data_IF_815162927695
#
_entry.id   IF_815162927695
#
_cell.length_a   1.000
_cell.length_b   1.000
_cell.length_c   1.000
_cell.angle_alpha   90.00
_cell.angle_beta   90.00
_cell.angle_gamma   90.00
#
_symmetry.space_group_name_H-M   'P 1'
#
loop_
_entity.id
_entity.type
_entity.pdbx_description
1 polymer ?
#
# COMPACT_ATOMS: atom_id res chain seq x y z
N UNK A 1 38.01 31.93 62.27
CA UNK A 1 37.77 31.12 61.93
C UNK A 1 38.19 30.12 62.25
N UNK A 2 37.45 28.68 62.41
CA UNK A 2 37.24 27.61 63.14
C UNK A 2 38.12 26.98 63.06
N UNK A 3 38.49 26.73 64.54
CA UNK A 3 39.24 25.23 64.77
C UNK A 3 38.65 25.17 65.94
N UNK A 4 38.94 23.47 66.28
CA UNK A 4 38.54 22.69 67.57
C UNK A 4 37.62 21.80 67.88
N UNK A 5 37.68 20.38 67.68
CA UNK A 5 37.56 19.39 68.12
C UNK A 5 35.88 19.10 68.25
N UNK A 6 36.01 17.63 67.53
CA UNK A 6 35.76 16.72 68.61
C UNK A 6 35.64 15.87 69.37
N UNK A 7 34.57 16.74 70.37
CA UNK A 7 33.89 15.95 71.20
C UNK A 7 32.48 16.14 71.81
N UNK A 8 31.62 15.56 70.89
CA UNK A 8 30.65 15.32 71.63
C UNK A 8 29.91 13.62 71.16
N UNK A 9 30.36 12.87 71.37
CA UNK A 9 29.68 11.44 72.07
C UNK A 9 28.82 11.99 73.04
N UNK A 10 27.81 11.50 73.26
CA UNK A 10 27.02 11.24 74.50
C UNK A 10 26.25 12.42 74.85
N UNK A 11 24.93 12.88 74.25
CA UNK A 11 23.44 12.60 74.85
C UNK A 11 22.50 13.00 73.92
N UNK A 12 21.61 11.89 74.63
CA UNK A 12 20.00 11.79 74.13
C UNK A 12 20.08 11.27 72.83
N UNK A 13 19.68 9.56 71.98
CA UNK A 13 18.91 8.74 73.41
C UNK A 13 17.81 9.46 73.77
N UNK A 14 16.85 9.71 72.43
CA UNK A 14 16.02 9.99 72.23
C UNK A 14 15.22 9.17 70.81
N UNK A 15 14.93 8.18 71.26
CA UNK A 15 14.70 7.31 69.78
C UNK A 15 13.08 7.77 69.31
N UNK A 16 13.53 7.85 67.95
CA UNK A 16 12.61 7.90 66.52
C UNK A 16 13.43 6.75 65.53
N UNK A 17 13.85 5.92 65.92
CA UNK A 17 13.38 4.49 64.86
C UNK A 17 12.42 5.12 64.12
N UNK A 18 12.28 5.50 62.49
CA UNK A 18 11.10 5.17 62.14
C UNK A 18 11.00 3.70 61.31
N UNK A 19 10.43 3.05 62.22
CA UNK A 19 10.18 1.69 62.15
C UNK A 19 9.55 1.50 60.84
N UNK A 20 9.92 1.73 59.68
CA UNK A 20 9.78 1.00 58.71
C UNK A 20 9.30 -0.54 58.92
N UNK A 21 8.25 -0.88 59.23
CA UNK A 21 7.95 -2.42 59.84
C UNK A 21 8.45 -3.53 58.68
N UNK A 22 9.24 -4.41 58.91
CA UNK A 22 10.12 -4.93 58.54
C UNK A 22 9.09 -5.90 57.25
N UNK A 23 7.43 -6.24 58.10
CA UNK A 23 6.51 -6.19 57.41
C UNK A 23 6.10 -5.49 55.88
N UNK A 24 6.43 -4.08 56.27
CA UNK A 24 6.10 -3.47 54.92
C UNK A 24 7.50 -3.42 53.84
N UNK A 25 8.18 -3.26 54.34
CA UNK A 25 10.39 -4.23 53.56
C UNK A 25 9.67 -5.28 52.81
N UNK A 26 8.78 -6.60 53.33
CA UNK A 26 8.79 -7.88 52.91
C UNK A 26 7.68 -7.33 51.55
N UNK A 27 6.96 -6.68 51.95
CA UNK A 27 5.62 -6.53 51.15
C UNK A 27 6.03 -5.95 49.89
N UNK A 28 6.97 -5.00 50.07
CA UNK A 28 7.67 -4.22 49.01
C UNK A 28 8.54 -4.97 47.92
N UNK A 29 9.41 -6.09 48.94
CA UNK A 29 9.84 -6.82 48.28
C UNK A 29 9.00 -8.04 46.76
N UNK A 30 8.32 -8.62 47.88
CA UNK A 30 7.31 -9.61 47.37
C UNK A 30 6.87 -8.87 45.80
N UNK A 31 6.10 -7.70 46.00
CA UNK A 31 5.47 -6.92 44.74
C UNK A 31 7.16 -6.62 43.62
N UNK A 32 8.16 -6.38 44.03
CA UNK A 32 9.09 -5.79 43.31
C UNK A 32 9.38 -7.32 42.85
N UNK A 33 9.25 -8.89 43.68
CA UNK A 33 9.63 -10.42 42.51
C UNK A 33 8.77 -10.79 42.00
N UNK A 34 7.56 -10.17 41.86
CA UNK A 34 5.83 -10.28 41.35
C UNK A 34 6.72 -9.49 39.69
N UNK A 35 6.84 -8.55 40.16
CA UNK A 35 7.27 -7.36 38.81
C UNK A 35 8.21 -8.47 37.98
N UNK A 36 9.41 -8.61 38.94
CA UNK A 36 11.01 -9.11 37.85
C UNK A 36 10.23 -10.43 36.95
N UNK A 37 9.06 -11.17 37.53
CA UNK A 37 8.79 -12.76 36.88
C UNK A 37 8.18 -12.32 35.70
N UNK A 38 7.15 -11.13 36.20
CA UNK A 38 6.66 -10.56 34.91
C UNK A 38 7.04 -10.00 33.40
N UNK A 39 7.90 -9.25 34.25
CA UNK A 39 9.24 -8.74 33.14
C UNK A 39 9.79 -9.94 32.85
N UNK A 40 10.71 -10.84 33.59
CA UNK A 40 11.22 -11.89 32.18
C UNK A 40 10.26 -12.76 31.60
N UNK A 41 8.53 -13.12 31.76
CA UNK A 41 8.17 -13.89 30.98
C UNK A 41 7.89 -12.77 29.44
N UNK A 42 7.45 -11.57 29.74
CA UNK A 42 7.48 -10.60 28.31
C UNK A 42 9.05 -10.65 27.92
N UNK A 43 10.12 -10.54 29.00
CA UNK A 43 11.37 -11.10 27.66
C UNK A 43 11.57 -12.30 26.94
N UNK A 44 10.67 -13.36 27.74
CA UNK A 44 10.67 -14.72 26.60
C UNK A 44 9.48 -14.70 25.56
N UNK A 45 8.55 -14.29 25.89
CA UNK A 45 7.32 -14.25 24.73
C UNK A 45 7.86 -12.95 23.60
N UNK A 46 8.74 -11.72 23.80
CA UNK A 46 9.31 -10.75 23.24
C UNK A 46 10.61 -11.82 22.23
N UNK A 47 11.50 -12.80 22.85
CA UNK A 47 12.68 -13.62 22.25
C UNK A 47 11.92 -14.72 21.28
N UNK A 48 10.18 -15.22 21.83
CA UNK A 48 9.66 -16.35 20.81
C UNK A 48 8.97 -15.81 19.55
N UNK A 49 8.72 -14.12 19.44
CA UNK A 49 8.08 -13.25 18.62
C UNK A 49 9.30 -12.75 17.46
N UNK A 50 10.91 -12.58 18.19
CA UNK A 50 11.71 -12.60 17.35
C UNK A 50 12.39 -13.71 16.13
N UNK A 51 12.09 -15.27 17.42
CA UNK A 51 12.55 -15.72 16.55
C UNK A 51 11.57 -16.68 15.29
N UNK A 52 10.33 -16.03 15.72
CA UNK A 52 9.15 -16.56 14.66
C UNK A 52 9.52 -15.42 13.35
N UNK A 53 9.43 -14.10 13.41
CA UNK A 53 10.03 -13.12 12.57
C UNK A 53 11.32 -13.53 11.96
N UNK A 54 12.66 -14.04 12.57
CA UNK A 54 13.83 -14.48 11.92
C UNK A 54 13.55 -15.59 10.80
N UNK A 55 12.50 -16.88 11.44
CA UNK A 55 12.07 -17.92 11.21
C UNK A 55 11.41 -17.52 9.56
N UNK A 56 10.30 -16.29 9.67
CA UNK A 56 9.82 -16.23 8.40
C UNK A 56 10.41 -15.00 7.53
N UNK A 57 11.76 -14.45 7.77
CA UNK A 57 12.80 -13.74 7.24
C UNK A 57 13.52 -15.09 6.73
N UNK A 58 14.00 -15.89 6.91
CA UNK A 58 14.48 -16.99 6.22
C UNK A 58 13.43 -17.76 5.26
N UNK A 59 12.66 -17.71 5.59
CA UNK A 59 11.66 -18.41 4.31
C UNK A 59 11.78 -17.23 3.01
N UNK A 60 11.35 -16.35 3.62
CA UNK A 60 10.99 -15.57 2.39
C UNK A 60 12.61 -15.18 1.67
N UNK A 61 13.80 -15.18 2.36
CA UNK A 61 15.21 -15.28 1.72
C UNK A 61 15.36 -16.90 0.91
N UNK A 62 15.16 -17.80 1.49
CA UNK A 62 14.86 -18.95 0.46
C UNK A 62 14.05 -19.24 -0.55
N UNK A 63 13.21 -18.67 -0.25
CA UNK A 63 12.21 -18.65 -1.54
C UNK A 63 12.55 -17.21 -2.47
N UNK A 64 13.24 -16.59 -1.84
CA UNK A 64 13.72 -15.53 -2.75
C UNK A 64 15.34 -15.90 -3.57
N UNK A 65 16.07 -16.82 -3.02
CA UNK A 65 16.86 -17.65 -3.29
C UNK A 65 16.69 -18.96 -4.61
N UNK A 66 15.28 -19.55 -4.02
CA UNK A 66 14.77 -20.28 -4.89
C UNK A 66 14.33 -19.84 -6.64
N UNK A 67 13.50 -18.27 -6.57
CA UNK A 67 13.28 -18.16 -8.02
C UNK A 67 14.74 -17.79 -8.55
N UNK A 68 15.93 -16.44 -7.51
CA UNK A 68 17.05 -16.29 -8.19
C UNK A 68 17.78 -17.63 -8.62
N UNK A 69 17.95 -19.04 -8.13
CA UNK A 69 18.52 -20.18 -8.72
C UNK A 69 17.82 -20.64 -10.21
N UNK A 70 16.53 -20.10 -10.11
CA UNK A 70 15.64 -20.73 -11.53
C UNK A 70 15.79 -19.68 -12.77
N UNK A 71 16.64 -18.98 -12.35
CA UNK A 71 17.08 -17.43 -13.26
C UNK A 71 18.52 -17.32 -13.81
N UNK A 72 18.93 -18.54 -14.17
CA UNK A 72 19.86 -18.51 -15.73
C UNK A 72 19.40 -17.53 -16.53
N UNK A 73 18.75 -16.05 -16.81
CA UNK A 73 19.26 -15.30 -17.81
C UNK A 73 18.33 -13.91 -16.97
N UNK A 74 19.59 -13.09 -17.23
CA UNK A 74 19.63 -11.76 -16.65
C UNK A 74 18.61 -10.98 -15.75
N UNK A 75 19.32 -10.44 -14.58
CA UNK A 75 18.94 -9.92 -13.26
C UNK A 75 18.55 -8.42 -13.54
N UNK A 76 17.86 -8.21 -14.73
CA UNK A 76 17.50 -6.53 -14.91
C UNK A 76 15.79 -6.76 -15.23
N UNK A 77 15.30 -7.94 -15.07
CA UNK A 77 14.19 -7.87 -16.14
C UNK A 77 12.89 -7.44 -15.07
N UNK A 78 12.78 -7.16 -13.82
CA UNK A 78 11.62 -6.72 -12.80
C UNK A 78 11.64 -5.35 -12.74
N UNK A 79 12.60 -4.45 -12.94
CA UNK A 79 12.72 -2.90 -13.13
C UNK A 79 12.88 -2.57 -14.30
N UNK A 80 11.60 -1.82 -14.43
CA UNK A 80 11.99 -0.33 -16.46
C UNK A 80 12.60 0.95 -15.74
N UNK A 81 13.67 0.95 -16.19
CA UNK A 81 13.99 2.39 -15.94
C UNK A 81 13.51 3.54 -17.02
N UNK A 82 12.67 4.19 -16.75
CA UNK A 82 11.26 5.11 -16.74
C UNK A 82 11.50 6.82 -16.53
N UNK A 83 11.44 7.62 -17.73
CA UNK A 83 11.93 8.86 -17.36
C UNK A 83 10.49 9.51 -17.35
N UNK A 84 10.13 10.18 -15.92
CA UNK A 84 8.95 11.62 -15.60
C UNK A 84 8.68 12.47 -16.94
N UNK A 85 7.47 12.93 -17.31
CA UNK A 85 7.08 13.48 -18.37
C UNK A 85 7.23 15.06 -17.76
N UNK A 86 7.58 16.34 -18.72
CA UNK A 86 8.20 17.51 -18.31
C UNK A 86 7.12 18.12 -17.07
N UNK A 87 5.93 17.89 -17.12
CA UNK A 87 4.64 18.28 -16.32
C UNK A 87 5.30 17.70 -14.56
N UNK A 88 6.26 16.79 -14.27
CA UNK A 88 6.73 16.34 -13.37
C UNK A 88 5.44 15.03 -13.04
N UNK A 89 5.31 14.69 -11.86
CA UNK A 89 4.64 13.60 -11.43
C UNK A 89 4.41 13.55 -9.83
N UNK A 90 3.33 12.97 -9.32
CA UNK A 90 3.27 13.11 -7.72
C UNK A 90 3.37 11.21 -7.43
N UNK A 91 4.21 11.18 -6.41
CA UNK A 91 4.29 9.77 -5.60
C UNK A 91 3.45 9.85 -4.55
N UNK A 92 2.67 8.34 -4.82
CA UNK A 92 1.28 8.68 -3.99
C UNK A 92 1.42 7.14 -3.16
N UNK A 93 0.66 7.30 -2.22
CA UNK A 93 0.92 5.62 -0.82
C UNK A 93 -0.05 4.72 -1.50
N UNK A 94 -1.28 5.09 -2.59
CA UNK A 94 -2.24 4.34 -2.57
C UNK A 94 -2.28 4.32 -4.19
N UNK A 95 -2.82 3.45 -5.21
CA UNK A 95 -2.95 3.50 -6.61
C UNK A 95 -4.01 4.61 -7.63
N UNK A 96 -4.40 5.66 -7.12
CA UNK A 96 -5.53 6.75 -6.68
C UNK A 96 -5.26 8.50 -6.67
N UNK A 97 -5.99 8.78 -7.44
CA UNK A 97 -5.68 10.31 -7.39
C UNK A 97 -6.21 11.06 -5.95
N UNK A 98 -6.65 10.37 -5.31
CA UNK A 98 -6.96 10.80 -3.77
C UNK A 98 -5.80 10.20 -2.79
N UNK A 99 -5.02 9.52 -2.96
CA UNK A 99 -3.76 9.18 -2.29
C UNK A 99 -2.86 10.24 -1.79
N UNK A 100 -2.48 10.17 -0.29
CA UNK A 100 -1.85 10.39 0.20
C UNK A 100 -0.71 10.90 -0.74
N UNK A 101 -0.17 12.73 -0.85
CA UNK A 101 1.13 12.45 -1.60
C UNK A 101 2.19 12.12 -0.54
N UNK A 102 3.34 11.46 -1.40
CA UNK A 102 4.42 10.85 -0.39
C UNK A 102 5.99 11.90 -0.64
N UNK A 103 5.56 12.23 -2.43
CA UNK A 103 6.79 13.19 -2.47
C UNK A 103 6.25 13.62 -4.03
N UNK A 104 6.72 14.75 -4.63
CA UNK A 104 6.47 15.35 -6.00
C UNK A 104 7.82 15.40 -6.93
N UNK A 105 7.85 14.37 -8.02
CA UNK A 105 8.86 14.37 -8.55
C UNK A 105 8.85 15.48 -9.66
N UNK A 106 10.21 15.72 -9.55
CA UNK A 106 9.94 17.07 -10.80
C UNK A 106 10.36 16.23 -12.01
N UNK A 107 9.67 17.07 -13.31
CA UNK A 107 9.73 16.11 -14.84
C UNK A 107 11.26 16.30 -15.28
N UNK A 108 11.13 15.04 -16.34
CA UNK A 108 12.58 14.81 -16.63
C UNK A 108 13.34 14.07 -15.55
N UNK A 109 12.50 13.93 -14.75
CA UNK A 109 13.70 13.12 -13.60
C UNK A 109 14.19 11.16 -13.99
N UNK A 110 14.81 10.56 -13.77
CA UNK A 110 14.73 9.13 -14.16
C UNK A 110 13.95 8.53 -12.36
N UNK A 111 13.51 7.04 -12.83
CA UNK A 111 12.41 6.25 -11.68
C UNK A 111 12.63 5.10 -12.32
N UNK A 112 12.79 4.17 -10.85
CA UNK A 112 12.90 2.98 -11.62
C UNK A 112 11.26 2.69 -11.31
N UNK A 113 10.99 1.57 -12.23
CA UNK A 113 9.45 1.12 -11.93
C UNK A 113 9.78 -0.20 -11.92
N UNK A 114 9.17 -0.66 -10.80
CA UNK A 114 8.52 -2.28 -10.64
C UNK A 114 7.66 -2.83 -12.11
N UNK A 115 7.40 -3.70 -12.32
CA UNK A 115 6.83 -4.71 -13.47
C UNK A 115 5.60 -4.98 -11.92
N UNK A 116 4.40 -4.02 -11.62
CA UNK A 116 3.74 -4.07 -10.75
C UNK A 116 3.15 -2.71 -11.29
N UNK A 117 1.53 -3.14 -11.79
CA UNK A 117 0.59 -2.06 -12.38
C UNK A 117 -0.55 -2.30 -11.36
N UNK A 118 -1.32 -1.40 -10.98
CA UNK A 118 -2.66 -1.43 -10.05
C UNK A 118 -3.12 0.45 -10.52
N UNK A 119 -4.56 0.07 -11.16
CA UNK A 119 -5.69 1.06 -11.50
C UNK A 119 -4.70 2.47 -11.78
N UNK A 120 -4.26 1.79 -13.43
CA UNK A 120 -3.36 2.94 -13.94
C UNK A 120 -2.12 3.71 -13.22
N UNK A 121 -1.85 3.14 -12.00
CA UNK A 121 -0.78 3.49 -11.52
C UNK A 121 -0.15 2.51 -11.29
N UNK A 122 1.85 3.21 -11.88
CA UNK A 122 2.89 2.04 -12.05
C UNK A 122 3.38 2.05 -10.19
N UNK A 123 3.83 1.18 -9.75
CA UNK A 123 4.95 1.10 -7.92
C UNK A 123 6.63 1.28 -8.76
N UNK A 124 6.61 2.45 -8.33
CA UNK A 124 8.36 2.92 -8.83
C UNK A 124 8.82 3.25 -7.22
N UNK A 125 10.28 3.65 -7.53
CA UNK A 125 10.89 3.82 -6.73
C UNK A 125 11.62 4.88 -7.07
N UNK A 126 11.86 6.25 -5.85
CA UNK A 126 12.12 7.54 -6.31
C UNK A 126 12.40 8.14 -4.79
N UNK A 127 14.47 7.91 -4.61
CA UNK A 127 15.16 8.35 -3.95
C UNK A 127 15.28 7.81 -2.19
N UNK A 128 14.89 6.42 -2.38
CA UNK A 128 14.48 5.69 -1.15
C UNK A 128 12.99 5.16 -1.10
N UNK A 129 12.26 5.98 -1.59
CA UNK A 129 10.73 5.69 -1.24
C UNK A 129 10.01 5.29 -2.14
N UNK A 130 9.31 4.24 -1.86
CA UNK A 130 8.29 3.49 -2.71
C UNK A 130 6.96 3.88 -2.86
N UNK A 131 6.40 3.98 -4.00
CA UNK A 131 5.06 4.68 -4.01
C UNK A 131 4.28 4.40 -5.08
N UNK A 132 2.94 4.95 -5.96
CA UNK A 132 2.54 4.77 -6.96
C UNK A 132 2.63 6.45 -7.83
N UNK A 133 3.41 5.88 -8.81
CA UNK A 133 2.95 7.28 -9.78
C UNK A 133 1.93 6.80 -11.26
N UNK A 134 1.31 7.86 -12.17
CA UNK A 134 0.21 7.42 -12.97
C UNK A 134 1.09 7.01 -13.82
N UNK A 135 0.52 6.42 -14.67
CA UNK A 135 1.05 5.79 -16.33
C UNK A 135 1.28 7.23 -17.04
N UNK A 136 0.23 8.25 -16.93
CA UNK A 136 0.30 9.47 -18.12
C UNK A 136 1.26 10.36 -17.76
N UNK A 137 1.72 10.03 -16.38
CA UNK A 137 3.15 11.14 -15.75
C UNK A 137 4.36 10.70 -15.96
N UNK A 138 4.79 9.25 -17.01
CA UNK A 138 5.27 8.96 -17.35
C UNK A 138 5.55 9.13 -18.70
N UNK A 139 6.93 9.29 -19.02
CA UNK A 139 7.52 9.39 -20.94
C UNK A 139 7.16 7.69 -21.20
N UNK A 140 6.86 7.92 -22.65
CA UNK A 140 6.86 6.92 -23.62
C UNK A 140 8.35 5.64 -23.63
N UNK A 141 8.48 4.95 -22.99
CA UNK A 141 8.90 3.39 -23.04
C UNK A 141 8.31 2.23 -23.50
N UNK A 142 9.62 1.81 -24.74
CA UNK A 142 8.84 0.69 -25.29
C UNK A 142 8.87 -0.26 -24.38
N UNK A 143 9.61 -0.62 -23.28
CA UNK A 143 10.01 -1.78 -22.62
C UNK A 143 8.84 -1.43 -21.51
N UNK A 144 8.50 0.12 -20.88
CA UNK A 144 7.24 -0.02 -20.01
C UNK A 144 6.19 -0.34 -21.21
N UNK A 145 5.75 0.30 -22.21
CA UNK A 145 4.17 -0.24 -22.75
C UNK A 145 4.50 -2.30 -23.57
N UNK A 146 5.49 -2.35 -23.49
CA UNK A 146 5.54 -3.65 -23.97
C UNK A 146 5.10 -4.34 -22.53
N UNK A 147 5.55 -4.33 -21.04
CA UNK A 147 5.28 -4.76 -19.98
C UNK A 147 3.69 -4.42 -19.83
N UNK A 148 3.28 -3.40 -19.71
CA UNK A 148 1.82 -2.48 -19.40
C UNK A 148 0.75 -3.81 -20.81
N UNK A 149 1.54 -3.84 -21.59
CA UNK A 149 0.69 -4.93 -22.66
C UNK A 149 1.01 -5.94 -22.38
N UNK A 150 2.11 -6.64 -21.68
CA UNK A 150 2.20 -7.71 -21.55
C UNK A 150 1.43 -8.32 -20.46
N UNK A 151 0.26 -8.24 -19.70
CA UNK A 151 -0.87 -8.68 -19.19
C UNK A 151 -1.98 -9.03 -19.94
N UNK A 152 -1.72 -9.81 -20.83
CA UNK A 152 -2.27 -11.38 -21.54
C UNK A 152 -1.87 -11.98 -22.62
N UNK A 153 -1.81 -13.49 -22.43
CA UNK A 153 -1.07 -14.17 -23.58
C UNK A 153 -2.36 -13.50 -24.68
N UNK A 154 -1.80 -13.28 -26.44
CA UNK A 154 -2.65 -13.75 -27.25
C UNK A 154 -2.66 -14.99 -27.51
N UNK A 155 -4.03 -15.54 -27.17
CA UNK A 155 -4.36 -16.71 -27.98
C UNK A 155 -5.61 -15.82 -28.83
N UNK A 156 -5.66 -16.35 -29.77
CA UNK A 156 -6.95 -15.98 -30.86
C UNK A 156 -7.97 -16.43 -30.37
N UNK A 157 -9.30 -15.70 -31.17
CA UNK A 157 -10.16 -14.98 -30.40
C UNK A 157 -10.89 -15.58 -30.02
N UNK A 158 -11.73 -15.22 -28.75
CA UNK A 158 -12.48 -15.69 -28.09
C UNK A 158 -13.63 -14.73 -28.28
N UNK A 159 -14.44 -15.03 -29.19
CA UNK A 159 -15.90 -14.02 -29.28
C UNK A 159 -17.22 -14.14 -28.50
N UNK A 160 -16.82 -13.65 -27.59
CA UNK A 160 -17.80 -13.55 -26.81
C UNK A 160 -19.02 -12.78 -27.93
N UNK A 161 -19.82 -13.56 -28.52
CA UNK A 161 -21.03 -13.40 -29.37
C UNK A 161 -21.64 -12.43 -28.74
N UNK A 162 -21.66 -10.60 -28.86
CA UNK A 162 -22.33 -9.85 -29.10
C UNK A 162 -21.15 -8.60 -29.64
N UNK A 163 -21.05 -8.73 -30.64
CA UNK A 163 -20.43 -7.93 -32.24
C UNK A 163 -21.64 -6.70 -31.85
N UNK A 164 -21.13 -5.72 -31.36
CA UNK A 164 -21.79 -4.08 -31.68
C UNK A 164 -20.80 -3.96 -32.50
N UNK A 165 -20.88 -3.16 -34.13
CA UNK A 165 -20.13 -2.78 -34.30
C UNK A 165 -19.20 -1.35 -34.21
N UNK A 166 -17.89 -1.66 -32.92
CA UNK A 166 -17.12 -0.64 -32.89
C UNK A 166 -16.30 -0.22 -34.31
N UNK A 167 -16.37 1.52 -34.28
CA UNK A 167 -15.35 1.91 -35.68
C UNK A 167 -13.70 2.20 -34.84
N UNK A 168 -13.14 0.92 -35.36
CA UNK A 168 -11.79 1.23 -34.50
C UNK A 168 -10.80 2.16 -35.39
N UNK A 169 -11.10 3.19 -36.06
CA UNK A 169 -10.69 4.13 -36.60
C UNK A 169 -11.27 5.17 -35.64
N UNK A 170 -12.42 5.24 -34.99
CA UNK A 170 -13.07 6.50 -33.94
C UNK A 170 -11.41 6.69 -33.06
N UNK A 171 -10.91 8.40 -33.11
CA UNK A 171 -10.11 8.89 -32.26
C UNK A 171 -10.00 8.51 -30.73
N UNK A 172 -12.07 8.24 -30.17
CA UNK A 172 -12.17 7.96 -28.87
C UNK A 172 -12.00 6.00 -28.70
N UNK A 173 -12.18 5.56 -29.55
CA UNK A 173 -11.95 4.16 -29.44
C UNK A 173 -10.28 3.93 -29.16
N UNK A 174 -9.67 4.62 -30.33
CA UNK A 174 -7.98 4.32 -30.19
C UNK A 174 -7.46 5.06 -28.90
N UNK A 175 -7.86 6.26 -28.40
CA UNK A 175 -7.63 6.32 -27.09
C UNK A 175 -7.91 5.66 -26.02
N UNK A 176 -9.22 5.24 -26.01
CA UNK A 176 -9.87 3.86 -25.29
C UNK A 176 -8.81 2.90 -25.18
N UNK A 177 -8.43 2.28 -25.93
CA UNK A 177 -7.74 0.97 -26.56
C UNK A 177 -6.51 1.61 -26.01
N UNK A 178 -5.78 2.71 -25.98
CA UNK A 178 -4.29 2.83 -25.57
C UNK A 178 -4.50 3.22 -23.97
N UNK A 179 -5.52 3.87 -23.13
CA UNK A 179 -5.65 3.82 -21.89
C UNK A 179 -6.60 2.41 -20.92
N UNK A 180 -6.70 1.25 -21.84
CA UNK A 180 -7.38 0.29 -20.89
C UNK A 180 -7.09 -1.25 -21.76
N UNK A 181 -7.11 -1.16 -22.87
CA UNK A 181 -6.49 -1.92 -23.88
C UNK A 181 -7.53 -2.46 -24.69
N UNK A 182 -7.68 -3.14 -25.80
CA UNK A 182 -9.07 -3.41 -26.92
C UNK A 182 -9.63 -4.05 -26.27
N UNK A 183 -10.18 -4.83 -25.27
CA UNK A 183 -11.45 -5.32 -24.84
C UNK A 183 -11.95 -4.72 -23.78
N UNK A 184 -11.60 -3.86 -23.04
CA UNK A 184 -12.30 -3.18 -21.88
C UNK A 184 -12.37 -1.89 -22.95
N UNK A 185 -12.04 -1.46 -23.85
CA UNK A 185 -12.26 -0.35 -25.00
C UNK A 185 -13.59 -0.44 -25.58
N UNK A 186 -13.54 -2.01 -26.17
CA UNK A 186 -15.06 -2.49 -26.70
C UNK A 186 -15.85 -2.41 -25.99
N UNK A 187 -15.67 -2.78 -24.56
CA UNK A 187 -16.61 -3.07 -23.56
C UNK A 187 -17.00 -1.60 -22.80
N UNK A 188 -16.20 -0.70 -22.82
CA UNK A 188 -16.80 0.85 -23.05
C UNK A 188 -17.81 1.15 -23.61
N UNK A 189 -17.23 1.26 -25.13
CA UNK A 189 -17.71 2.27 -26.39
C UNK A 189 -19.32 1.31 -26.13
N UNK A 190 -19.58 0.16 -25.48
CA UNK A 190 -20.47 -0.57 -25.55
C UNK A 190 -21.83 -0.41 -24.39
N UNK A 191 -21.37 0.86 -23.36
CA UNK A 191 -21.78 1.09 -22.30
C UNK A 191 -21.71 -0.64 -21.29
N UNK A 192 -21.27 -0.99 -21.76
CA UNK A 192 -20.95 -2.34 -20.35
C UNK A 192 -20.62 -2.16 -19.26
N UNK A 193 -20.38 -2.79 -17.67
CA UNK A 193 -20.49 -2.42 -16.63
C UNK A 193 -20.05 -4.24 -15.94
N UNK A 194 -19.06 -4.31 -15.55
CA UNK A 194 -18.25 -5.25 -15.09
C UNK A 194 -17.44 -4.93 -13.47
N UNK A 195 -17.62 -6.35 -13.12
CA UNK A 195 -16.64 -5.74 -11.38
C UNK A 195 -15.01 -5.65 -12.02
N UNK A 196 -14.62 -4.58 -11.09
CA UNK A 196 -13.24 -4.24 -11.20
C UNK A 196 -12.80 -3.19 -12.15
N UNK A 197 -14.28 -2.65 -12.46
CA UNK A 197 -14.02 -1.51 -13.14
C UNK A 197 -13.24 -0.07 -12.63
N UNK A 198 -12.69 0.32 -12.65
CA UNK A 198 -11.86 2.48 -12.63
C UNK A 198 -13.43 3.07 -12.56
N UNK A 199 -13.03 4.23 -11.77
CA UNK A 199 -14.21 4.88 -11.71
C UNK A 199 -14.15 5.92 -13.36
N UNK A 200 -12.58 5.99 -13.80
CA UNK A 200 -12.62 6.16 -15.21
C UNK A 200 -13.27 5.49 -16.50
N UNK A 201 -13.36 4.17 -15.92
CA UNK A 201 -13.75 3.46 -17.31
C UNK A 201 -15.56 3.47 -16.81
N UNK A 202 -15.63 3.51 -15.87
CA UNK A 202 -17.44 3.62 -15.74
C UNK A 202 -18.00 4.92 -16.04
N UNK A 203 -17.03 5.85 -16.19
CA UNK A 203 -17.46 7.56 -16.59
C UNK A 203 -17.42 7.23 -17.74
N UNK A 204 -16.34 6.47 -18.34
CA UNK A 204 -16.27 6.55 -20.19
C UNK A 204 -17.38 5.46 -20.57
N UNK A 205 -17.83 4.41 -19.93
CA UNK A 205 -19.18 3.91 -20.29
C UNK A 205 -20.29 4.39 -20.04
N UNK A 206 -21.12 4.58 -19.13
CA UNK A 206 -22.46 4.71 -18.56
C UNK A 206 -22.25 6.33 -18.48
N UNK A 207 -21.08 7.16 -18.49
CA UNK A 207 -21.51 8.68 -18.41
C UNK A 207 -21.25 9.08 -16.76
N UNK A 208 -21.70 10.41 -16.11
CA UNK A 208 -21.39 10.86 -14.79
C UNK A 208 -22.91 10.48 -14.25
N UNK A 209 -22.91 9.71 -13.12
CA UNK A 209 -23.87 9.51 -12.29
C UNK A 209 -24.53 10.97 -11.63
N UNK A 210 -25.73 10.62 -11.51
CA UNK A 210 -26.55 11.57 -10.61
C UNK A 210 -26.10 12.25 -9.12
N UNK A 211 -25.94 11.27 -8.86
CA UNK A 211 -25.29 11.49 -7.46
C UNK A 211 -24.30 10.49 -6.78
N UNK A 212 -23.17 10.97 -6.10
CA UNK A 212 -21.88 9.94 -5.33
C UNK A 212 -22.54 10.60 -4.06
N UNK A 213 -22.15 8.79 -3.11
CA UNK A 213 -21.80 9.19 -1.84
C UNK A 213 -20.49 8.46 -1.85
N UNK A 214 -20.06 9.05 -0.27
CA UNK A 214 -18.81 8.18 -0.11
C UNK A 214 -18.92 7.85 1.45
N UNK A 215 -18.28 6.88 1.98
CA UNK A 215 -18.73 6.43 3.24
C UNK A 215 -16.82 5.91 3.51
N UNK A 216 -15.78 6.50 4.84
CA UNK A 216 -14.57 5.67 5.00
C UNK A 216 -14.91 4.70 5.98
N UNK A 217 -14.88 3.56 5.61
CA UNK A 217 -14.99 2.30 7.00
C UNK A 217 -13.06 1.47 7.00
N UNK A 218 -13.01 0.87 8.19
CA UNK A 218 -11.79 0.64 8.32
C UNK A 218 -11.03 -0.73 7.40
N UNK A 219 -12.22 -0.88 6.57
CA UNK A 219 -12.46 -1.52 5.07
C UNK A 219 -11.67 -1.25 4.33
N UNK A 220 -12.13 -0.03 3.69
CA UNK A 220 -11.58 0.91 2.37
C UNK A 220 -12.61 2.18 2.82
N UNK A 221 -12.27 2.90 1.39
CA UNK A 221 -13.68 3.62 1.13
C UNK A 221 -14.52 3.11 0.14
N UNK A 222 -15.53 3.37 0.43
CA UNK A 222 -17.19 3.12 -0.10
C UNK A 222 -17.17 3.67 -0.85
N UNK A 223 -17.69 3.72 -2.02
CA UNK A 223 -18.43 4.75 -3.00
C UNK A 223 -20.19 4.14 -3.61
N UNK A 224 -21.22 5.37 -3.79
CA UNK A 224 -22.09 4.63 -3.85
C UNK A 224 -22.52 5.64 -5.10
N UNK A 225 -22.39 4.94 -5.91
CA UNK A 225 -22.86 5.96 -7.12
C UNK A 225 -24.33 5.85 -7.80
N UNK A 226 -25.55 7.06 -7.85
CA UNK A 226 -26.77 6.85 -8.24
C UNK A 226 -26.71 7.16 -9.59
N UNK A 227 -27.72 6.48 -10.45
CA UNK A 227 -27.76 6.45 -12.01
C UNK A 227 -29.35 6.49 -11.79
N UNK A 228 -30.20 7.02 -13.19
CA UNK A 228 -31.12 6.72 -13.30
C UNK A 228 -31.06 5.32 -13.24
N UNK A 229 -30.63 4.64 -13.94
CA UNK A 229 -31.03 2.91 -14.22
C UNK A 229 -30.20 1.90 -13.45
N UNK A 230 -29.10 2.63 -12.65
CA UNK A 230 -28.41 1.90 -11.79
C UNK A 230 -28.11 2.17 -10.53
N UNK A 231 -27.46 1.73 -9.74
CA UNK A 231 -27.08 2.30 -8.25
C UNK A 231 -25.09 1.02 -8.46
N UNK A 232 -24.80 1.87 -7.99
CA UNK A 232 -22.92 1.20 -8.56
C UNK A 232 -22.21 1.23 -7.00
N UNK A 233 -22.14 0.64 -6.28
CA UNK A 233 -21.05 0.02 -4.95
C UNK A 233 -19.52 -0.26 -5.25
N UNK A 234 -18.52 0.58 -4.79
CA UNK A 234 -17.04 0.40 -5.17
C UNK A 234 -16.44 0.33 -3.93
N UNK A 235 -15.53 0.18 -3.99
CA UNK A 235 -14.75 -0.20 -2.86
C UNK A 235 -13.21 -0.24 -3.47
N UNK A 236 -12.46 1.16 -2.74
CA UNK A 236 -11.41 1.31 -3.33
C UNK A 236 -11.03 2.05 -4.44
N UNK A 237 -12.07 2.34 -5.46
CA UNK A 237 -11.79 3.20 -6.04
C UNK A 237 -11.98 1.94 -7.60
N UNK A 238 -12.66 0.54 -7.34
CA UNK A 238 -13.24 -0.62 -8.12
C UNK A 238 -14.40 -0.72 -7.77
N UNK A 239 -14.95 -0.82 -8.63
CA UNK A 239 -17.20 -1.40 -9.13
C UNK A 239 -16.74 -2.68 -8.40
N UNK A 240 -17.67 -3.30 -7.45
CA UNK A 240 -17.38 -4.12 -6.53
C UNK A 240 -18.82 -4.68 -7.25
N UNK A 241 -20.43 -3.88 -7.44
CA UNK A 241 -21.28 -4.59 -7.35
C UNK A 241 -22.42 -3.13 -8.50
N UNK A 242 -23.17 -3.76 -8.83
CA UNK A 242 -24.14 -2.53 -9.18
C UNK A 242 -25.50 -3.54 -9.27
N UNK A 243 -26.34 -2.82 -8.79
CA UNK A 243 -28.14 -3.19 -8.84
C UNK A 243 -28.80 -2.51 -10.38
N UNK A 244 -29.53 -3.09 -10.86
CA UNK A 244 -30.37 -2.76 -11.79
C UNK A 244 -31.83 -1.82 -11.17
N UNK A 245 -32.33 -0.80 -11.40
CA UNK A 245 -33.45 -0.42 -10.80
C UNK A 245 -34.70 -1.12 -11.51
#
# INVERSE_FOLDING_TARGET
>A
MKNITFVLILFLLCNVTHSQSITQINKQLDSLYNLRKNIQIKVKDLQDQLNTVNSKINTLETKKASISNTSSTNDNDDIIVAKITSGGAILRDTPNSTGKTLATIPGNETINVYKVQQNLYLKVLYKGQTGYVSYSTIQTNQELDDFIAGKEPVKQPVTTSIVRTVNENDPRFQKLVKLYGHENAVKIINGELWQGMSYGMVLESIGKPNSKNSNNAPDGVKEKWLYSDYTLDFINGELKNWTKK
#
